data_IF_682496754021
#
_entry.id   IF_682496754021
#
_cell.length_a   1.000
_cell.length_b   1.000
_cell.length_c   1.000
_cell.angle_alpha   90.00
_cell.angle_beta   90.00
_cell.angle_gamma   90.00
#
_symmetry.space_group_name_H-M   'P 1'
#
loop_
_entity.id
_entity.type
_entity.pdbx_description
1 polymer ?
#
# COMPACT_ATOMS: atom_id res chain seq x y z
N UNK A 1 0.50 -4.39 2.03
CA UNK A 1 -0.73 -3.32 2.67
C UNK A 1 -0.38 -2.10 2.83
N UNK A 2 0.81 -1.72 3.71
CA UNK A 2 1.41 -0.54 3.95
C UNK A 2 1.84 0.01 2.86
N UNK A 3 2.67 -0.47 1.98
CA UNK A 3 3.19 -0.21 0.59
C UNK A 3 2.05 0.08 -0.37
N UNK A 4 1.37 -0.52 -0.41
CA UNK A 4 -0.06 -0.41 -1.24
C UNK A 4 -0.79 0.69 -1.07
N UNK A 5 -1.11 1.17 0.42
CA UNK A 5 -2.21 2.03 0.42
C UNK A 5 -0.73 3.43 0.41
N UNK A 6 0.32 3.48 0.67
CA UNK A 6 1.06 4.82 0.34
C UNK A 6 1.29 5.26 -1.24
N UNK A 7 1.08 4.17 -1.92
CA UNK A 7 1.50 4.00 -3.28
C UNK A 7 0.04 4.45 -4.07
N UNK A 8 -1.02 4.20 -3.45
CA UNK A 8 -2.50 4.33 -3.42
C UNK A 8 -3.25 5.49 -3.27
N UNK A 9 -1.91 6.43 -2.25
CA UNK A 9 -2.20 7.93 -2.43
C UNK A 9 -2.96 8.98 -3.45
N UNK A 10 -1.59 8.31 -4.63
CA UNK A 10 -2.58 8.89 -6.16
C UNK A 10 -3.32 7.39 -6.72
N UNK A 11 -4.27 8.24 -7.49
CA UNK A 11 -5.39 7.23 -8.08
C UNK A 11 -3.80 6.24 -9.13
N UNK A 12 -4.12 4.74 -9.20
CA UNK A 12 -3.71 3.86 -10.07
C UNK A 12 -4.31 2.61 -10.13
N UNK A 13 -3.73 1.80 -11.27
CA UNK A 13 -4.60 0.61 -12.10
C UNK A 13 -3.61 -0.25 -11.45
N UNK A 14 -3.99 -1.58 -11.29
CA UNK A 14 -3.26 -2.77 -10.57
C UNK A 14 -1.98 -2.86 -11.62
N UNK A 15 -1.92 -2.58 -12.37
CA UNK A 15 -0.12 -3.05 -13.62
C UNK A 15 0.23 -2.05 -12.89
N UNK A 16 0.43 -0.99 -12.93
CA UNK A 16 1.28 0.05 -12.67
C UNK A 16 1.55 0.52 -11.71
N UNK A 17 1.14 -0.17 -10.81
CA UNK A 17 1.25 -0.59 -8.70
C UNK A 17 1.95 -1.89 -8.90
N UNK A 18 1.90 -3.07 -9.44
CA UNK A 18 3.22 -3.90 -9.29
C UNK A 18 4.42 -3.96 -9.75
N UNK A 19 4.13 -2.59 -10.86
CA UNK A 19 5.93 -1.87 -11.20
C UNK A 19 6.36 -0.98 -10.09
N UNK A 20 5.48 -0.60 -10.10
CA UNK A 20 5.97 0.82 -8.66
C UNK A 20 6.59 -0.21 -7.45
N UNK A 21 5.87 -1.24 -6.74
CA UNK A 21 6.04 -1.76 -6.01
C UNK A 21 7.69 -2.57 -6.08
N UNK A 22 7.75 -2.91 -7.01
CA UNK A 22 8.51 -3.71 -7.79
C UNK A 22 9.49 -2.97 -7.40
N UNK A 23 9.62 -1.85 -8.41
CA UNK A 23 10.72 -0.56 -8.45
C UNK A 23 11.07 -0.10 -6.98
N UNK A 24 10.62 -0.35 -6.02
CA UNK A 24 10.65 0.26 -4.55
C UNK A 24 11.06 -0.80 -3.99
N UNK A 25 11.55 -2.12 -4.33
CA UNK A 25 11.68 -3.42 -3.69
C UNK A 25 10.64 -3.93 -2.73
N UNK A 26 9.44 -4.15 -3.25
CA UNK A 26 8.42 -4.98 -2.89
C UNK A 26 8.15 -5.68 -4.19
N UNK A 27 8.92 -6.81 -4.52
CA UNK A 27 8.27 -8.09 -5.32
C UNK A 27 7.07 -8.30 -4.94
N UNK A 28 5.76 -8.42 -6.40
CA UNK A 28 4.59 -8.69 -5.55
C UNK A 28 4.25 -9.29 -6.95
N UNK A 29 3.56 -10.68 -7.60
CA UNK A 29 2.68 -10.54 -8.28
C UNK A 29 1.45 -10.70 -8.53
N UNK A 30 1.04 -10.63 -9.23
CA UNK A 30 -0.85 -9.84 -9.52
C UNK A 30 -1.97 -10.95 -9.01
N UNK A 31 -0.95 -12.12 -9.27
CA UNK A 31 -1.65 -13.43 -8.14
C UNK A 31 -2.24 -13.02 -6.50
N UNK A 32 -1.12 -11.79 -5.76
CA UNK A 32 -0.60 -11.90 -4.43
C UNK A 32 -1.50 -10.17 -4.47
N UNK A 33 -1.16 -9.40 -5.35
CA UNK A 33 -1.69 -8.10 -5.45
C UNK A 33 -3.65 -7.57 -5.48
N UNK A 34 -3.70 -8.63 -6.95
CA UNK A 34 -4.82 -8.17 -6.85
C UNK A 34 -6.31 -8.71 -5.51
N UNK A 35 -5.85 -10.07 -5.29
CA UNK A 35 -6.66 -10.52 -3.97
C UNK A 35 -6.37 -9.64 -2.54
N UNK A 36 -5.67 -9.18 -2.49
CA UNK A 36 -4.88 -7.72 -1.64
C UNK A 36 -5.88 -6.59 -1.46
N UNK A 37 -5.86 -6.19 -2.78
CA UNK A 37 -6.56 -4.93 -3.32
C UNK A 37 -8.02 -5.16 -3.13
N UNK A 38 -8.73 -6.11 -3.54
CA UNK A 38 -10.04 -6.54 -3.43
C UNK A 38 -10.35 -6.48 -2.18
N UNK A 39 -9.30 -7.15 -1.15
CA UNK A 39 -9.50 -7.54 0.50
C UNK A 39 -9.62 -6.02 1.26
N UNK A 40 -8.50 -4.78 0.94
CA UNK A 40 -8.73 -3.64 1.35
C UNK A 40 -9.84 -2.83 0.99
N UNK A 41 -10.27 -2.63 -0.26
CA UNK A 41 -11.57 -2.01 -0.94
C UNK A 41 -12.79 -3.06 0.31
N UNK A 42 -13.06 -4.16 0.02
CA UNK A 42 -14.09 -4.77 1.13
C UNK A 42 -14.20 -4.70 2.22
N UNK A 43 -12.84 -3.95 2.98
CA UNK A 43 -12.46 -3.67 4.03
C UNK A 43 -13.11 -1.71 4.34
N UNK A 44 -13.22 -1.12 3.23
CA UNK A 44 -13.41 0.45 2.59
C UNK A 44 -11.91 1.03 2.99
N UNK A 45 -11.02 0.48 3.26
CA UNK A 45 -9.59 0.99 3.06
C UNK A 45 -9.01 1.37 1.73
N UNK A 46 -9.53 1.04 0.43
CA UNK A 46 -9.55 1.76 -0.53
C UNK A 46 -11.05 2.36 -1.57
N UNK A 47 -10.96 3.17 -2.03
CA UNK A 47 -12.25 3.30 -3.30
C UNK A 47 -11.54 2.74 -4.28
N UNK A 48 -12.11 2.80 -5.48
CA UNK A 48 -12.54 2.52 -6.92
C UNK A 48 -13.11 3.06 -7.75
N UNK A 49 -12.75 3.42 -9.17
CA UNK A 49 -13.43 4.19 -9.98
C UNK A 49 -12.87 3.10 -11.24
N UNK A 50 -13.99 2.85 -12.61
CA UNK A 50 -13.68 2.33 -13.93
C UNK A 50 -13.49 3.72 -14.52
N UNK A 51 -11.98 3.59 -15.27
CA UNK A 51 -11.87 4.61 -16.24
C UNK A 51 -12.27 3.68 -17.46
N UNK A 52 -13.32 4.34 -18.52
CA UNK A 52 -13.87 3.59 -19.37
C UNK A 52 -13.70 4.55 -20.83
N UNK A 53 -12.77 5.69 -20.39
CA UNK A 53 -12.23 6.27 -21.65
C UNK A 53 -11.28 6.14 -22.70
N UNK A 54 -10.49 4.90 -22.24
CA UNK A 54 -9.71 4.36 -23.04
C UNK A 54 -10.33 2.88 -23.75
N UNK A 55 -9.96 2.36 -24.95
CA UNK A 55 -10.06 0.91 -25.64
C UNK A 55 -10.35 -0.37 -24.82
N UNK A 56 -9.86 -0.09 -23.58
CA UNK A 56 -9.62 -1.20 -22.47
C UNK A 56 -10.18 -0.79 -21.16
N UNK A 57 -11.03 -0.55 -20.51
CA UNK A 57 -11.62 -0.19 -19.26
C UNK A 57 -10.56 -0.59 -18.62
N UNK A 58 -10.03 0.07 -17.58
CA UNK A 58 -9.35 -0.10 -16.48
C UNK A 58 -10.01 0.41 -15.27
N UNK A 59 -9.38 -0.28 -13.76
CA UNK A 59 -10.16 0.07 -12.93
C UNK A 59 -8.83 0.40 -11.71
N UNK A 60 -9.22 1.61 -11.78
CA UNK A 60 -8.13 2.56 -10.72
C UNK A 60 -8.70 2.44 -8.97
N UNK A 61 -8.07 2.11 -8.20
CA UNK A 61 -7.97 2.57 -6.83
C UNK A 61 -7.18 3.51 -6.32
N UNK A 62 -7.47 3.86 -4.76
CA UNK A 62 -7.43 4.68 -4.40
C UNK A 62 -7.63 4.62 -2.98
N UNK A 63 -6.58 5.25 -1.89
CA UNK A 63 -6.47 5.20 -0.61
C UNK A 63 -7.58 5.80 -0.12
N UNK A 64 -9.08 5.48 0.79
CA UNK A 64 -9.70 5.84 1.05
C UNK A 64 -9.42 6.95 2.31
N UNK A 65 -10.31 7.49 2.91
CA UNK A 65 -9.99 8.70 4.02
C UNK A 65 -9.87 7.55 5.47
N UNK A 66 -10.27 6.35 5.78
CA UNK A 66 -10.37 5.35 6.31
C UNK A 66 -8.95 5.00 6.22
N UNK A 67 -9.03 4.63 5.24
CA UNK A 67 -7.41 3.93 4.59
C UNK A 67 -6.44 4.79 5.16
N UNK A 68 -6.23 5.80 5.12
CA UNK A 68 -5.53 7.48 5.61
C UNK A 68 -5.39 6.99 6.74
N UNK A 69 -6.59 6.83 7.60
CA UNK A 69 -6.31 6.96 9.22
C UNK A 69 -5.78 5.66 9.42
N UNK A 70 -6.10 4.37 8.68
CA UNK A 70 -5.12 3.15 9.04
C UNK A 70 -3.44 3.34 8.95
N UNK A 71 -3.74 4.33 7.29
CA UNK A 71 -2.38 4.27 7.05
C UNK A 71 -1.07 4.56 8.27
N UNK A 72 -1.96 6.22 8.55
CA UNK A 72 -1.10 6.85 9.70
C UNK A 72 -0.69 5.96 11.00
N UNK A 73 -1.57 5.25 11.62
CA UNK A 73 -1.65 3.90 12.67
C UNK A 73 -0.49 3.43 12.23
N UNK A 74 0.13 2.33 11.22
CA UNK A 74 0.39 1.45 10.60
C UNK A 74 2.15 2.32 10.68
N UNK A 75 2.13 3.55 10.37
CA UNK A 75 3.19 4.34 10.03
C UNK A 75 4.00 4.43 11.60
N UNK A 76 2.50 4.83 12.50
CA UNK A 76 3.08 5.44 13.87
C UNK A 76 3.92 4.08 14.81
N UNK A 77 3.00 2.97 13.96
CA UNK A 77 3.55 1.67 14.77
C UNK A 77 4.69 1.22 14.11
N UNK A 78 5.31 1.58 13.19
CA UNK A 78 6.44 1.17 12.81
C UNK A 78 7.51 1.68 13.13
N UNK A 79 7.45 3.00 12.95
CA UNK A 79 8.40 3.90 13.80
C UNK A 79 8.37 4.03 15.23
N UNK A 80 7.44 3.36 16.10
CA UNK A 80 8.18 3.20 17.33
C UNK A 80 8.67 1.54 17.25
N UNK A 81 8.65 0.70 16.54
CA UNK A 81 9.32 -0.46 16.08
C UNK A 81 10.72 -0.13 15.87
N UNK A 82 10.69 0.62 14.96
CA UNK A 82 12.14 1.08 14.32
C UNK A 82 12.90 1.60 15.31
N UNK A 83 12.43 2.58 16.34
CA UNK A 83 13.12 3.35 17.36
C UNK A 83 13.23 1.97 18.75
N UNK A 84 12.78 1.09 18.41
CA UNK A 84 12.91 0.04 19.77
C UNK A 84 14.35 -0.70 19.32
N UNK A 85 14.17 -1.12 17.85
CA UNK A 85 14.82 -2.11 17.42
C UNK A 85 16.60 -1.10 16.92
N UNK A 86 16.11 0.03 16.77
CA UNK A 86 17.32 1.00 16.69
C UNK A 86 18.37 0.95 18.30
N UNK A 87 17.65 1.38 19.14
CA UNK A 87 18.06 1.67 20.35
C UNK A 87 18.30 0.39 20.85
N UNK A 88 18.15 -0.61 20.57
CA UNK A 88 18.50 -2.61 20.77
C UNK A 88 20.07 -2.50 19.92
N UNK A 89 20.03 -2.22 18.58
CA UNK A 89 21.18 -2.51 18.25
C UNK A 89 22.48 -1.77 18.37
N UNK A 90 22.24 -0.33 19.34
CA UNK A 90 22.91 0.37 20.01
C UNK A 90 23.27 -0.20 20.99
N UNK A 91 22.25 -0.66 21.91
CA UNK A 91 23.05 -0.89 22.96
C UNK A 91 23.65 -2.28 23.30
N UNK A 92 23.50 -3.47 22.06
CA UNK A 92 24.28 -4.70 22.16
C UNK A 92 26.20 -4.31 21.95
N UNK A 93 26.26 -3.50 21.31
CA UNK A 93 27.75 -2.61 21.14
C UNK A 93 28.48 -2.07 22.32
N UNK A 94 28.01 -1.99 23.39
CA UNK A 94 28.57 -1.66 25.07
C UNK A 94 28.81 -2.48 25.62
#
# INVERSE_FOLDING_TARGET
>A
MVASLVALRRPDYGYALLQRLSDHGFPVDANTLYPLLRRLEDQGLLTSEWNTEESRPRKFYRTSDEGESMLNRLLDDLAAVQTSITGLIQGVDR
#
